data_IF_469291551897
#
_entry.id   IF_469291551897
#
_cell.length_a   1.000
_cell.length_b   1.000
_cell.length_c   1.000
_cell.angle_alpha   90.00
_cell.angle_beta   90.00
_cell.angle_gamma   90.00
#
_symmetry.space_group_name_H-M   'P 1'
#
loop_
_entity.id
_entity.type
_entity.pdbx_description
1 polymer ?
#
# COMPACT_ATOMS: atom_id res chain seq x y z
N UNK A 1 -63.19 -20.07 -18.91
CA UNK A 1 -62.74 -18.87 -18.36
C UNK A 1 -61.60 -19.03 -16.93
N UNK A 2 -62.29 -20.10 -15.70
CA UNK A 2 -61.50 -20.02 -14.87
C UNK A 2 -60.45 -20.94 -14.64
N UNK A 3 -60.01 -21.66 -15.97
CA UNK A 3 -59.38 -22.20 -16.03
C UNK A 3 -57.84 -21.65 -16.52
N UNK A 4 -58.46 -20.50 -17.42
CA UNK A 4 -57.17 -20.04 -17.98
C UNK A 4 -56.67 -18.71 -16.78
N UNK A 5 -57.48 -18.47 -15.77
CA UNK A 5 -57.19 -17.67 -14.76
C UNK A 5 -56.32 -17.97 -13.73
N UNK A 6 -56.49 -19.22 -13.48
CA UNK A 6 -55.49 -20.06 -12.50
C UNK A 6 -54.35 -20.47 -12.54
N UNK A 7 -53.99 -20.94 -14.56
CA UNK A 7 -52.99 -21.00 -15.21
C UNK A 7 -51.99 -19.93 -15.01
N UNK A 8 -52.39 -18.52 -15.69
CA UNK A 8 -51.76 -16.93 -15.29
C UNK A 8 -51.64 -17.09 -14.20
N UNK A 9 -51.95 -17.44 -12.88
CA UNK A 9 -51.68 -16.88 -11.59
C UNK A 9 -50.48 -17.48 -11.42
N UNK A 10 -50.66 -19.07 -11.42
CA UNK A 10 -49.41 -20.35 -11.38
C UNK A 10 -47.87 -19.23 -12.02
N UNK A 11 -48.13 -19.47 -13.13
CA UNK A 11 -47.06 -18.67 -14.26
C UNK A 11 -46.49 -17.19 -13.57
N UNK A 12 -47.09 -16.33 -12.76
CA UNK A 12 -46.93 -15.41 -12.27
C UNK A 12 -46.05 -15.89 -11.03
N UNK A 13 -46.76 -16.44 -10.37
CA UNK A 13 -45.95 -16.69 -9.08
C UNK A 13 -44.66 -17.77 -9.38
N UNK A 14 -44.44 -18.65 -10.12
CA UNK A 14 -43.73 -19.13 -10.67
C UNK A 14 -42.22 -18.05 -11.09
N UNK A 15 -43.29 -16.95 -12.16
CA UNK A 15 -42.10 -16.00 -12.32
C UNK A 15 -41.36 -15.00 -11.17
N UNK A 16 -42.20 -15.03 -10.23
CA UNK A 16 -41.82 -14.18 -8.82
C UNK A 16 -40.63 -15.27 -8.21
N UNK A 17 -41.28 -16.29 -7.66
CA UNK A 17 -40.22 -17.29 -7.19
C UNK A 17 -38.34 -17.32 -7.90
N UNK A 18 -38.83 -17.01 -9.21
CA UNK A 18 -37.35 -17.08 -9.68
C UNK A 18 -36.52 -15.98 -10.00
N UNK A 19 -37.11 -14.99 -8.90
CA UNK A 19 -36.47 -13.32 -8.77
C UNK A 19 -35.92 -13.47 -7.46
N UNK A 20 -36.28 -14.58 -6.61
CA UNK A 20 -35.42 -14.50 -5.52
C UNK A 20 -33.96 -14.49 -5.36
N UNK A 21 -33.52 -13.32 -6.16
CA UNK A 21 -32.02 -13.53 -6.37
C UNK A 21 -31.65 -13.43 -4.88
N UNK A 22 -31.00 -14.79 -4.23
CA UNK A 22 -30.25 -14.64 -3.44
C UNK A 22 -29.22 -13.44 -2.81
N UNK A 23 -29.39 -12.10 -2.64
CA UNK A 23 -28.97 -11.84 -2.08
C UNK A 23 -27.63 -11.87 -1.03
N UNK A 24 -26.38 -12.27 -1.66
CA UNK A 24 -25.39 -13.14 -1.32
C UNK A 24 -24.73 -11.60 -0.34
N UNK A 25 -25.20 -11.45 1.19
CA UNK A 25 -24.54 -10.32 1.49
C UNK A 25 -22.78 -10.59 1.71
N UNK A 26 -22.12 -9.19 1.41
CA UNK A 26 -21.03 -9.37 1.38
C UNK A 26 -20.23 -10.25 3.23
N UNK A 27 -20.24 -11.20 2.53
CA UNK A 27 -19.23 -12.26 3.67
C UNK A 27 -18.03 -11.19 4.49
N UNK A 28 -17.68 -9.99 4.02
CA UNK A 28 -16.84 -9.58 4.54
C UNK A 28 -16.39 -7.93 4.00
N UNK A 29 -16.42 -7.21 5.17
CA UNK A 29 -16.62 -5.81 5.15
C UNK A 29 -15.39 -4.98 5.87
N UNK A 30 -14.81 -4.12 5.44
CA UNK A 30 -13.29 -3.47 6.26
C UNK A 30 -13.07 -2.21 5.70
N UNK A 31 -12.54 -1.57 6.30
CA UNK A 31 -12.47 -0.08 6.64
C UNK A 31 -11.16 -0.01 7.62
N UNK A 32 -10.82 1.24 7.44
CA UNK A 32 -9.67 2.20 7.88
C UNK A 32 -9.98 3.05 8.76
N UNK A 33 -9.43 3.70 9.76
CA UNK A 33 -9.81 4.77 11.16
C UNK A 33 -9.66 6.05 10.49
N UNK A 34 -8.70 6.06 9.38
CA UNK A 34 -8.26 7.19 8.66
C UNK A 34 -7.85 6.58 7.09
N UNK A 35 -8.44 7.51 6.40
CA UNK A 35 -7.62 7.31 4.89
C UNK A 35 -6.67 8.79 4.35
N UNK A 36 -6.17 9.48 5.39
CA UNK A 36 -4.89 10.54 5.37
C UNK A 36 -4.12 10.06 6.53
N UNK A 37 -2.88 10.40 5.66
CA UNK A 37 -1.41 10.61 6.66
C UNK A 37 -1.44 11.73 5.96
N UNK A 38 -0.71 12.94 6.91
CA UNK A 38 0.04 13.79 6.57
C UNK A 38 1.26 13.74 7.36
N UNK A 39 2.62 13.60 6.97
CA UNK A 39 3.65 13.73 6.56
C UNK A 39 4.05 15.62 6.94
N UNK A 40 4.91 15.76 8.19
CA UNK A 40 4.86 17.00 8.37
C UNK A 40 6.30 16.99 8.65
N UNK A 41 7.20 17.80 8.59
CA UNK A 41 8.67 17.90 9.39
C UNK A 41 8.69 18.03 10.45
N UNK A 42 8.10 17.25 11.63
CA UNK A 42 8.19 16.17 12.87
C UNK A 42 7.25 14.84 12.85
N UNK A 43 6.92 14.71 11.62
CA UNK A 43 6.64 13.40 11.47
C UNK A 43 7.66 12.38 11.94
N UNK A 44 7.04 11.21 12.46
CA UNK A 44 8.01 10.58 13.37
C UNK A 44 7.51 8.77 12.89
N UNK A 45 6.32 8.91 12.01
CA UNK A 45 5.40 7.55 11.84
C UNK A 45 3.66 7.77 12.31
N UNK A 46 3.58 6.93 11.52
CA UNK A 46 1.67 6.95 11.98
C UNK A 46 1.13 5.80 11.68
N UNK A 47 0.45 5.62 12.82
CA UNK A 47 -0.28 4.10 13.34
C UNK A 47 -1.90 4.05 12.52
N UNK A 48 -2.12 3.38 11.72
CA UNK A 48 -3.47 3.37 11.03
C UNK A 48 -4.44 2.11 11.57
N UNK A 49 -5.48 2.27 12.11
CA UNK A 49 -6.13 1.18 12.60
C UNK A 49 -6.86 0.50 11.54
N UNK A 50 -6.77 -0.69 10.98
CA UNK A 50 -7.70 -1.38 10.18
C UNK A 50 -8.37 -2.32 10.87
N UNK A 51 -9.92 -2.32 10.71
CA UNK A 51 -11.13 -3.01 10.95
C UNK A 51 -11.91 -3.51 10.15
N UNK A 52 -12.78 -4.39 10.62
CA UNK A 52 -13.92 -4.94 9.76
C UNK A 52 -14.74 -6.17 10.69
N UNK A 53 -15.49 -6.45 9.57
CA UNK A 53 -16.31 -7.55 10.16
C UNK A 53 -16.60 -9.18 9.26
N UNK A 54 -16.91 -10.11 9.32
CA UNK A 54 -16.53 -11.31 8.72
C UNK A 54 -18.14 -11.71 9.28
N UNK A 55 -19.07 -12.12 7.59
CA UNK A 55 -19.95 -13.32 8.34
C UNK A 55 -19.38 -14.84 8.10
N UNK A 56 -19.75 -15.69 9.07
CA UNK A 56 -19.10 -16.87 9.05
C UNK A 56 -17.73 -17.31 9.25
N UNK A 57 -17.51 -18.82 9.37
CA UNK A 57 -15.89 -18.84 9.86
C UNK A 57 -15.34 -18.61 8.29
N UNK A 58 -13.90 -18.14 8.80
CA UNK A 58 -12.36 -18.24 8.15
C UNK A 58 -11.37 -17.61 8.75
N UNK A 59 -10.23 -17.26 8.03
CA UNK A 59 -9.24 -17.14 8.38
C UNK A 59 -9.02 -15.43 7.75
N UNK A 60 -8.18 -14.75 8.16
CA UNK A 60 -8.55 -13.20 7.35
C UNK A 60 -6.88 -12.91 7.50
N UNK A 61 -6.61 -12.07 6.25
CA UNK A 61 -5.39 -11.91 5.89
C UNK A 61 -5.15 -10.19 5.45
N UNK A 62 -4.69 -9.92 5.95
CA UNK A 62 -4.39 -8.28 5.48
C UNK A 62 -3.11 -7.98 4.78
N UNK A 63 -2.83 -7.42 3.63
CA UNK A 63 -1.99 -7.22 3.03
C UNK A 63 -1.88 -6.07 2.86
N UNK A 64 -0.75 -5.15 3.27
CA UNK A 64 -0.82 -3.66 2.86
C UNK A 64 0.08 -3.31 1.61
N UNK A 65 0.06 -2.42 0.70
CA UNK A 65 1.39 -2.45 -0.15
C UNK A 65 1.13 -0.82 -0.37
N UNK A 66 2.46 -0.28 -0.41
CA UNK A 66 2.61 1.31 -0.91
C UNK A 66 2.68 1.57 -2.14
N UNK A 67 2.85 2.80 -2.94
CA UNK A 67 3.03 3.49 -4.41
C UNK A 67 3.79 2.36 -4.89
N UNK A 68 4.30 1.70 -5.71
CA UNK A 68 5.77 1.26 -6.85
C UNK A 68 6.63 1.84 -7.00
N UNK A 69 7.69 1.43 -6.99
CA UNK A 69 8.86 2.50 -7.34
C UNK A 69 9.96 1.42 -7.61
N UNK A 70 10.96 2.30 -8.75
CA UNK A 70 12.32 1.44 -9.34
C UNK A 70 12.81 1.73 -8.32
N UNK A 71 13.39 0.42 -8.28
CA UNK A 71 15.02 0.14 -7.13
C UNK A 71 16.01 -0.79 -7.59
N UNK A 72 17.49 0.31 -7.38
CA UNK A 72 18.55 -0.43 -8.05
C UNK A 72 19.55 -0.82 -6.58
N UNK A 73 19.19 -2.51 -6.67
CA UNK A 73 20.23 -2.98 -5.74
C UNK A 73 21.62 -3.08 -6.31
N UNK A 74 22.92 -3.13 -5.45
CA UNK A 74 24.41 -2.97 -5.44
C UNK A 74 24.92 -4.29 -4.94
N UNK A 75 25.41 -4.99 -5.58
CA UNK A 75 26.33 -6.20 -5.05
C UNK A 75 27.68 -4.95 -4.93
N UNK A 76 27.97 -4.81 -3.23
CA UNK A 76 29.66 -4.71 -2.73
C UNK A 76 30.21 -5.91 -2.79
N UNK A 77 31.80 -5.52 -3.66
CA UNK A 77 33.10 -6.44 -3.76
C UNK A 77 33.89 -6.26 -3.00
N UNK A 78 35.16 -6.22 -2.82
CA UNK A 78 36.09 -5.84 -2.72
C UNK A 78 37.65 -6.43 -3.13
N UNK A 79 37.97 -5.29 -3.82
CA UNK A 79 38.95 -5.37 -4.88
C UNK A 79 40.17 -4.46 -4.52
N UNK A 80 41.22 -5.32 -4.25
CA UNK A 80 42.82 -4.83 -3.89
C UNK A 80 42.69 -4.34 -2.60
N UNK A 81 41.62 -4.84 -1.74
CA UNK A 81 41.12 -4.12 -0.08
C UNK A 81 39.83 -2.73 -0.33
N UNK A 82 39.67 -2.45 -1.16
CA UNK A 82 38.65 -1.51 -0.81
C UNK A 82 37.40 -1.97 -2.08
N UNK A 83 36.48 -1.79 -1.59
CA UNK A 83 34.92 -1.99 -1.76
C UNK A 83 34.39 -0.95 -2.54
N UNK A 84 34.19 -1.28 -3.97
CA UNK A 84 33.28 -1.18 -5.10
C UNK A 84 32.11 -1.70 -5.20
N UNK A 85 30.98 -0.90 -5.89
CA UNK A 85 30.42 -1.64 -6.15
C UNK A 85 30.19 -2.30 -7.53
N UNK A 86 30.26 -3.22 -7.37
CA UNK A 86 30.87 -4.11 -8.48
C UNK A 86 29.51 -4.67 -9.67
N UNK A 87 28.61 -4.71 -9.45
CA UNK A 87 27.16 -4.87 -10.08
C UNK A 87 25.85 -4.75 -9.48
N UNK A 88 25.29 -4.44 -10.74
CA UNK A 88 23.63 -3.49 -10.33
C UNK A 88 22.45 -4.44 -11.30
N UNK A 89 21.49 -4.64 -10.03
CA UNK A 89 20.23 -5.15 -11.04
C UNK A 89 19.43 -4.01 -10.68
N UNK A 90 18.20 -3.58 -11.79
CA UNK A 90 17.16 -2.58 -11.59
C UNK A 90 15.84 -3.55 -11.14
N UNK A 91 15.29 -3.54 -10.44
CA UNK A 91 13.87 -3.73 -10.10
C UNK A 91 12.96 -2.70 -10.13
N UNK A 92 11.95 -3.18 -11.22
CA UNK A 92 10.56 -2.16 -11.30
C UNK A 92 9.79 -2.49 -10.77
N UNK A 93 8.54 -1.79 -10.52
CA UNK A 93 7.45 -1.46 -9.54
C UNK A 93 7.08 -2.55 -8.76
N UNK A 94 8.64 -2.12 -7.98
CA UNK A 94 8.29 -2.57 -6.21
C UNK A 94 7.90 -1.40 -5.21
N UNK A 95 7.24 -1.94 -4.81
CA UNK A 95 6.03 -1.31 -3.63
C UNK A 95 6.91 -0.69 -2.78
N UNK A 96 6.93 0.76 -2.64
CA UNK A 96 7.67 0.87 -1.76
C UNK A 96 7.47 0.83 -0.04
N UNK A 97 6.35 0.19 0.39
CA UNK A 97 5.90 -0.28 1.53
C UNK A 97 5.12 -1.26 1.43
N UNK A 98 5.43 -2.44 2.53
CA UNK A 98 4.83 -3.82 2.12
C UNK A 98 4.33 -4.31 3.47
N UNK A 99 3.42 -4.62 4.25
CA UNK A 99 3.07 -4.99 5.49
C UNK A 99 2.33 -6.27 5.47
N UNK A 100 2.23 -7.28 6.23
CA UNK A 100 1.32 -7.84 6.11
C UNK A 100 0.70 -8.44 7.49
N UNK A 101 -0.36 -9.16 7.83
CA UNK A 101 -1.40 -9.29 9.25
C UNK A 101 -2.21 -10.50 9.17
N UNK A 102 -1.59 -11.67 9.06
CA UNK A 102 -2.80 -12.48 9.42
C UNK A 102 -3.60 -13.35 10.58
N UNK A 103 -4.47 -14.00 11.06
CA UNK A 103 -5.30 -14.48 11.84
C UNK A 103 -4.85 -15.77 12.56
N UNK A 104 -3.53 -15.83 12.02
CA UNK A 104 -2.79 -16.93 11.82
C UNK A 104 -1.88 -17.87 11.33
N UNK A 105 -0.70 -18.53 11.50
CA UNK A 105 -0.03 -18.83 10.16
C UNK A 105 0.31 -19.31 8.88
N UNK A 106 0.63 -17.54 8.18
CA UNK A 106 0.10 -17.96 6.79
C UNK A 106 0.28 -19.60 6.09
N UNK A 107 1.53 -20.38 6.08
CA UNK A 107 0.92 -21.71 5.61
C UNK A 107 0.25 -22.33 5.58
N UNK A 108 -0.36 -22.40 6.72
CA UNK A 108 -2.13 -23.08 7.21
C UNK A 108 -3.08 -22.60 6.56
N UNK A 109 -3.28 -20.99 6.13
CA UNK A 109 -3.83 -20.25 5.63
C UNK A 109 -4.26 -20.32 4.73
N UNK A 110 -3.27 -20.41 4.01
CA UNK A 110 -3.21 -19.55 2.09
C UNK A 110 -2.29 -21.63 2.09
N UNK A 111 -2.65 -21.99 0.45
CA UNK A 111 -1.66 -22.65 -0.48
C UNK A 111 -0.80 -21.96 -0.91
N UNK A 112 0.26 -22.08 -1.10
CA UNK A 112 1.49 -21.53 -1.97
C UNK A 112 1.37 -21.02 -3.27
N UNK A 113 0.37 -21.71 -3.97
CA UNK A 113 -0.10 -20.97 -5.19
C UNK A 113 -1.12 -19.50 -4.88
N UNK A 114 -1.56 -19.93 -3.40
CA UNK A 114 -2.27 -18.31 -3.48
C UNK A 114 -1.63 -17.75 -3.20
N UNK A 115 -0.53 -17.95 -2.33
CA UNK A 115 0.17 -16.79 -1.82
C UNK A 115 0.65 -15.77 -2.61
N UNK A 116 1.10 -16.70 -3.81
CA UNK A 116 2.10 -16.37 -4.80
C UNK A 116 1.12 -15.47 -5.69
N UNK A 117 -0.25 -16.17 -5.87
CA UNK A 117 -1.18 -15.29 -6.93
C UNK A 117 -1.67 -14.08 -6.40
N UNK A 118 -2.01 -13.90 -4.66
CA UNK A 118 -2.32 -13.02 -4.13
C UNK A 118 -1.36 -11.94 -3.68
N UNK A 119 -0.07 -12.14 -4.10
CA UNK A 119 1.54 -11.46 -3.45
C UNK A 119 1.25 -11.40 -1.81
N UNK A 120 0.78 -12.60 -1.38
CA UNK A 120 0.62 -12.44 0.22
C UNK A 120 2.01 -13.11 0.34
N UNK A 121 3.08 -12.51 1.44
CA UNK A 121 4.63 -12.97 2.08
C UNK A 121 5.25 -11.98 0.76
N UNK A 122 6.13 -11.58 2.07
CA UNK A 122 7.24 -10.22 1.07
C UNK A 122 7.95 -11.21 -0.31
N UNK A 123 8.13 -12.20 0.33
CA UNK A 123 8.84 -13.36 -1.04
C UNK A 123 7.93 -13.74 -2.42
N UNK A 124 6.69 -13.36 -2.00
CA UNK A 124 5.89 -13.71 -3.15
C UNK A 124 5.93 -12.13 -4.04
N UNK A 125 6.17 -11.07 -3.75
CA UNK A 125 6.00 -9.83 -4.40
C UNK A 125 5.82 -9.75 -5.60
N UNK A 126 4.99 -9.33 -6.43
CA UNK A 126 5.46 -9.27 -8.82
C UNK A 126 6.55 -8.07 -8.42
N UNK A 127 7.67 -8.72 -8.77
CA UNK A 127 8.83 -7.08 -8.97
C UNK A 127 9.11 -7.36 -10.54
N UNK A 128 9.61 -7.06 -11.15
CA UNK A 128 9.80 -6.86 -12.50
C UNK A 128 11.65 -6.22 -12.68
N UNK A 129 12.29 -7.03 -13.43
CA UNK A 129 13.42 -6.67 -13.58
C UNK A 129 13.52 -6.06 -15.27
N UNK A 130 14.61 -5.10 -14.63
CA UNK A 130 14.34 -4.34 -16.05
C UNK A 130 15.04 -5.39 -17.64
N UNK A 131 14.55 -4.71 -18.31
CA UNK A 131 14.69 -5.44 -19.73
C UNK A 131 16.26 -5.56 -20.08
N UNK A 132 17.30 -4.70 -19.46
CA UNK A 132 18.88 -4.73 -19.44
C UNK A 132 19.43 -5.91 -18.66
N UNK A 133 18.89 -6.28 -17.84
CA UNK A 133 18.97 -7.02 -16.52
C UNK A 133 18.28 -8.44 -16.88
N UNK A 134 17.04 -8.81 -17.66
CA UNK A 134 16.32 -10.28 -17.72
C UNK A 134 17.36 -11.03 -18.58
N UNK A 135 18.47 -11.08 -19.27
CA UNK A 135 18.98 -11.96 -19.53
C UNK A 135 20.11 -12.19 -18.74
N UNK A 136 20.44 -11.81 -17.10
CA UNK A 136 21.10 -12.63 -16.15
C UNK A 136 20.84 -13.40 -15.49
N UNK A 137 21.88 -14.97 -15.16
CA UNK A 137 21.05 -15.65 -14.87
C UNK A 137 20.38 -16.26 -13.60
N UNK A 138 19.34 -17.19 -13.27
CA UNK A 138 18.28 -17.13 -12.25
C UNK A 138 18.98 -16.92 -10.88
N UNK A 139 19.95 -17.88 -10.70
CA UNK A 139 20.41 -18.05 -9.42
C UNK A 139 20.83 -16.02 -9.13
N UNK A 140 21.32 -15.42 -9.91
CA UNK A 140 21.84 -14.03 -9.97
C UNK A 140 20.41 -13.26 -9.20
N UNK A 141 19.74 -13.23 -10.25
CA UNK A 141 18.33 -12.88 -10.11
C UNK A 141 17.30 -12.88 -8.83
N UNK A 142 17.64 -14.00 -8.26
CA UNK A 142 16.78 -14.35 -6.89
C UNK A 142 18.01 -14.20 -5.64
N UNK A 143 19.53 -14.20 -6.05
CA UNK A 143 20.13 -13.38 -4.95
C UNK A 143 20.05 -11.91 -4.75
N UNK A 144 19.75 -11.13 -6.06
CA UNK A 144 19.31 -9.36 -5.87
C UNK A 144 18.06 -9.65 -5.68
N UNK A 145 17.00 -10.36 -5.26
CA UNK A 145 15.88 -10.23 -5.34
C UNK A 145 15.98 -10.35 -3.97
N UNK A 146 16.47 -11.67 -3.15
CA UNK A 146 16.39 -11.62 -1.45
C UNK A 146 17.09 -10.44 -1.12
N UNK A 147 18.38 -10.25 -1.83
CA UNK A 147 19.07 -8.74 -1.16
C UNK A 147 17.99 -7.14 -1.35
N UNK A 148 17.36 -7.34 -1.79
CA UNK A 148 16.19 -6.25 -2.16
C UNK A 148 15.28 -6.22 -1.15
N UNK A 149 14.62 -7.56 -0.48
CA UNK A 149 13.64 -7.61 0.55
C UNK A 149 14.32 -7.27 1.75
N UNK A 150 15.52 -7.82 2.02
CA UNK A 150 16.32 -7.53 2.89
C UNK A 150 16.40 -6.33 3.09
N UNK A 151 16.80 -5.67 2.50
CA UNK A 151 17.40 -3.78 1.97
C UNK A 151 15.62 -3.21 2.55
N UNK A 152 14.74 -3.35 2.14
CA UNK A 152 14.06 -2.80 2.52
C UNK A 152 13.21 -3.28 3.89
N UNK A 153 13.51 -4.79 4.41
CA UNK A 153 13.16 -4.08 5.76
C UNK A 153 14.53 -4.02 6.90
N UNK A 154 15.42 -4.14 6.56
CA UNK A 154 16.50 -2.94 7.21
C UNK A 154 16.15 -1.20 7.27
N UNK A 155 15.21 -1.14 6.23
CA UNK A 155 14.80 -0.30 6.39
C UNK A 155 13.53 0.19 7.44
N UNK A 156 12.83 -0.79 7.32
CA UNK A 156 11.61 -0.85 7.91
C UNK A 156 10.33 -0.59 7.16
N UNK A 157 10.41 -0.46 5.47
CA UNK A 157 9.59 -0.25 4.51
C UNK A 157 8.86 -1.66 4.06
N UNK A 158 9.32 -2.92 4.56
CA UNK A 158 9.05 -4.03 4.68
C UNK A 158 8.95 -4.86 5.97
N UNK A 159 7.65 -5.43 6.17
CA UNK A 159 7.48 -5.68 7.90
C UNK A 159 8.29 -7.40 7.90
N UNK A 160 9.22 -7.36 8.65
CA UNK A 160 10.01 -8.74 8.71
C UNK A 160 9.12 -9.89 9.41
N UNK A 161 8.34 -9.90 10.48
CA UNK A 161 7.12 -10.90 10.97
C UNK A 161 5.91 -10.59 10.46
N UNK A 162 5.22 -10.80 10.20
CA UNK A 162 3.81 -10.70 10.15
C UNK A 162 3.26 -9.86 11.46
N UNK A 163 2.12 -9.25 11.17
CA UNK A 163 1.04 -8.23 12.26
C UNK A 163 0.28 -8.98 12.71
N UNK A 164 -0.44 -8.96 13.40
CA UNK A 164 -1.11 -9.64 14.75
C UNK A 164 -2.41 -8.51 13.91
N UNK A 165 -4.10 -9.96 13.67
CA UNK A 165 -4.79 -9.55 13.60
C UNK A 165 -5.98 -9.84 14.94
N UNK A 166 -6.59 -8.95 15.91
CA UNK A 166 -7.10 -9.42 17.25
C UNK A 166 -8.72 -9.61 16.32
N UNK A 167 -9.57 -10.88 16.56
CA UNK A 167 -10.65 -11.47 16.49
C UNK A 167 -11.52 -11.24 17.80
N UNK A 168 -12.63 -10.50 17.69
CA UNK A 168 -13.70 -10.09 18.47
C UNK A 168 -14.80 -11.13 18.06
N UNK A 169 -15.39 -12.21 18.73
CA UNK A 169 -16.86 -12.62 19.20
C UNK A 169 -17.08 -12.99 17.54
N UNK A 170 -15.70 -13.50 17.21
CA UNK A 170 -15.53 -14.24 15.80
C UNK A 170 -16.47 -13.70 14.55
N UNK A 171 -16.56 -12.73 14.77
CA UNK A 171 -16.88 -11.75 13.74
C UNK A 171 -16.39 -10.50 13.32
N UNK A 172 -15.87 -9.78 14.11
CA UNK A 172 -14.74 -8.30 14.27
C UNK A 172 -13.62 -8.53 14.20
N UNK A 173 -12.75 -8.05 13.57
CA UNK A 173 -10.88 -8.04 13.27
C UNK A 173 -10.68 -6.93 13.05
N UNK A 174 -9.46 -6.21 14.05
CA UNK A 174 -8.94 -5.45 14.02
C UNK A 174 -7.13 -5.77 13.76
N UNK A 175 -6.77 -4.74 13.00
CA UNK A 175 -5.34 -4.70 13.29
C UNK A 175 -4.56 -3.49 12.99
N UNK A 176 -3.55 -3.12 13.88
CA UNK A 176 -2.89 -1.57 13.95
C UNK A 176 -1.37 -1.95 12.34
N UNK A 177 -1.79 -1.20 11.10
CA UNK A 177 -0.93 -0.87 10.45
C UNK A 177 0.46 0.60 10.99
N UNK A 178 1.31 0.10 10.97
CA UNK A 178 2.69 1.00 11.59
C UNK A 178 3.27 1.31 10.32
N UNK A 179 3.04 2.51 9.71
CA UNK A 179 3.97 3.35 8.86
C UNK A 179 5.19 4.00 9.51
N UNK A 180 6.47 3.45 8.91
CA UNK A 180 7.68 4.49 9.25
C UNK A 180 7.51 5.78 9.08
N UNK A 181 8.41 6.17 9.67
CA UNK A 181 9.14 7.96 9.18
C UNK A 181 9.74 7.98 7.83
N UNK A 182 9.95 6.99 7.38
CA UNK A 182 10.69 7.39 5.97
C UNK A 182 9.86 6.72 4.95
N UNK A 183 8.58 6.74 4.69
CA UNK A 183 7.73 6.37 3.99
C UNK A 183 7.00 7.42 2.87
N UNK A 184 7.04 6.53 1.52
CA UNK A 184 6.91 7.54 0.79
C UNK A 184 5.32 8.08 0.47
N UNK A 185 5.58 9.52 -0.53
CA UNK A 185 4.14 9.93 -0.72
C UNK A 185 3.38 9.24 -1.60
N UNK A 186 1.68 8.64 -1.57
CA UNK A 186 1.32 8.76 -2.61
C UNK A 186 0.08 7.75 -2.36
N UNK A 187 -0.52 6.74 -2.96
CA UNK A 187 -1.74 6.03 -2.20
C UNK A 187 -1.03 4.56 -1.77
N UNK A 188 -1.35 4.31 -0.72
CA UNK A 188 -1.32 2.63 -0.29
C UNK A 188 -2.58 1.79 -0.07
N UNK A 189 -2.48 0.81 -0.46
CA UNK A 189 -3.57 -0.16 -0.48
C UNK A 189 -3.19 -1.15 0.32
N UNK A 190 -4.92 -1.16 0.94
CA UNK A 190 -5.04 -1.90 2.40
C UNK A 190 -6.13 -3.34 1.64
N UNK A 191 -5.14 -4.28 1.29
CA UNK A 191 -6.62 -5.31 0.69
C UNK A 191 -6.38 -6.51 1.74
N UNK A 192 -7.52 -6.45 2.52
CA UNK A 192 -8.51 -7.82 3.15
C UNK A 192 -8.69 -8.90 2.86
N UNK A 193 -8.09 -9.61 2.92
CA UNK A 193 -8.83 -11.28 2.14
C UNK A 193 -9.47 -12.17 3.29
N UNK A 194 -10.03 -13.10 3.04
CA UNK A 194 -10.98 -14.07 3.45
C UNK A 194 -10.84 -15.54 3.28
N UNK A 195 -10.01 -16.09 3.73
CA UNK A 195 -9.41 -17.93 3.59
C UNK A 195 -10.90 -18.50 4.29
N UNK A 196 -11.07 -19.54 3.73
CA UNK A 196 -11.65 -20.83 3.21
C UNK A 196 -10.67 -21.82 2.85
N UNK A 197 -10.53 -22.69 3.71
CA UNK A 197 -9.79 -23.95 3.23
C UNK A 197 -8.62 -23.86 2.14
N UNK A 198 -7.87 -22.90 2.87
CA UNK A 198 -6.73 -22.49 1.81
C UNK A 198 -7.00 -21.35 0.77
N UNK A 199 -8.04 -21.45 0.45
CA UNK A 199 -8.43 -20.26 -0.99
C UNK A 199 -9.04 -19.09 -0.47
N UNK A 200 -8.62 -17.77 -1.25
CA UNK A 200 -9.32 -17.07 -1.26
C UNK A 200 -11.01 -16.26 -1.61
N UNK A 201 -11.53 -16.80 -0.96
CA UNK A 201 -12.69 -16.56 -1.02
C UNK A 201 -13.48 -15.75 -1.07
N UNK A 202 -12.92 -14.35 -0.26
CA UNK A 202 -13.64 -12.65 -1.14
C UNK A 202 -12.36 -11.64 -0.44
N UNK A 203 -11.90 -10.71 -1.08
CA UNK A 203 -11.13 -9.23 -0.93
C UNK A 203 -11.78 -8.43 -0.69
N UNK A 204 -11.33 -7.59 -0.12
CA UNK A 204 -11.98 -6.09 -0.24
C UNK A 204 -10.37 -4.91 -0.10
N UNK A 205 -10.73 -4.70 -0.39
CA UNK A 205 -9.67 -3.30 -0.82
C UNK A 205 -9.67 -1.40 -0.24
N UNK A 206 -9.14 -1.22 0.51
CA UNK A 206 -9.17 0.11 1.25
C UNK A 206 -7.97 0.81 0.85
N UNK A 207 -8.17 2.35 0.20
CA UNK A 207 -7.18 3.04 0.01
C UNK A 207 -6.55 4.01 0.88
N UNK A 208 -5.33 4.58 1.23
CA UNK A 208 -4.51 5.54 2.15
C UNK A 208 -3.66 6.40 1.32
N UNK A 209 -4.07 7.95 1.73
CA UNK A 209 -3.43 8.52 0.80
C UNK A 209 -2.41 9.14 1.64
N UNK A 210 -1.50 9.38 1.48
CA UNK A 210 -0.21 9.79 2.44
C UNK A 210 0.69 11.18 1.93
N UNK A 211 0.45 12.27 1.81
CA UNK A 211 0.82 13.46 1.73
C UNK A 211 1.73 13.92 2.60
N UNK A 212 2.45 14.90 1.98
CA UNK A 212 3.14 15.84 2.43
C UNK A 212 2.43 17.13 2.82
N UNK A 213 2.20 17.43 4.19
CA UNK A 213 1.60 18.74 4.38
C UNK A 213 2.41 19.56 5.28
N UNK A 214 2.20 21.18 5.33
CA UNK A 214 2.46 21.96 5.79
C UNK A 214 3.47 23.51 4.91
N UNK A 215 3.51 24.34 5.47
CA UNK A 215 3.89 25.72 5.01
C UNK A 215 5.16 25.26 3.28
N UNK A 216 6.18 24.35 3.95
CA UNK A 216 6.75 23.96 2.86
C UNK A 216 6.32 23.74 1.79
N UNK A 217 5.17 22.75 2.02
CA UNK A 217 4.67 22.15 0.75
C UNK A 217 3.63 22.86 0.14
N UNK A 218 3.27 24.18 0.64
CA UNK A 218 2.47 24.85 0.17
C UNK A 218 3.00 25.77 -0.62
N UNK A 219 4.26 26.08 -0.21
CA UNK A 219 4.82 26.78 -0.97
C UNK A 219 5.45 26.16 -2.00
N UNK A 220 5.85 25.06 -2.33
CA UNK A 220 6.01 24.47 -3.21
C UNK A 220 5.14 24.36 -4.34
N UNK A 221 4.02 23.36 -3.80
CA UNK A 221 3.22 23.36 -4.63
C UNK A 221 2.89 24.72 -5.40
N UNK A 222 2.54 25.83 -4.93
CA UNK A 222 2.34 27.40 -5.30
C UNK A 222 3.58 27.67 -6.12
N UNK A 223 4.68 27.55 -6.21
CA UNK A 223 5.86 27.44 -6.84
C UNK A 223 5.62 26.94 -8.18
N UNK A 224 5.28 25.51 -7.70
CA UNK A 224 4.97 24.59 -9.29
C UNK A 224 3.76 24.72 -9.89
N UNK A 225 2.68 24.99 -9.43
CA UNK A 225 1.21 25.02 -10.07
C UNK A 225 0.99 26.99 -10.61
N UNK A 226 1.87 27.77 -10.21
CA UNK A 226 1.63 29.24 -10.36
C UNK A 226 3.10 29.59 -10.45
N UNK A 227 4.13 28.90 -10.83
CA UNK A 227 5.26 29.78 -11.15
C UNK A 227 5.64 31.09 -11.40
N UNK A 228 4.80 31.83 -12.36
CA UNK A 228 4.80 33.26 -12.75
C UNK A 228 4.47 33.77 -11.73
N UNK A 229 3.56 33.74 -10.92
CA UNK A 229 2.89 34.37 -9.45
C UNK A 229 4.21 34.08 -8.61
N UNK A 230 4.75 33.14 -8.27
CA UNK A 230 5.19 32.46 -7.29
C UNK A 230 7.10 33.30 -7.87
N UNK A 231 7.55 33.18 -8.72
CA UNK A 231 8.29 34.52 -9.81
C UNK A 231 7.79 35.82 -9.22
N UNK A 232 7.20 36.72 -9.54
CA UNK A 232 6.53 37.71 -9.37
C UNK A 232 6.81 38.29 -7.76
N UNK A 233 6.65 37.05 -6.92
CA UNK A 233 6.38 37.69 -5.17
C UNK A 233 7.64 37.54 -4.60
N UNK A 234 8.48 36.76 -5.28
CA UNK A 234 9.62 36.43 -4.51
C UNK A 234 10.54 37.86 -4.72
N UNK A 235 10.29 38.45 -6.20
CA UNK A 235 11.11 39.41 -6.62
C UNK A 235 10.43 40.60 -5.79
N UNK A 236 8.99 40.61 -5.65
CA UNK A 236 8.58 42.08 -4.66
C UNK A 236 9.31 41.77 -2.98
N UNK A 237 9.75 40.87 -2.69
CA UNK A 237 9.65 40.27 -1.48
C UNK A 237 11.47 40.41 -1.83
N UNK A 238 12.16 40.46 -2.60
CA UNK A 238 13.08 41.09 -2.38
C UNK A 238 13.86 42.36 -2.27
N UNK A 239 12.92 43.11 -3.45
CA UNK A 239 12.97 44.67 -3.57
C UNK A 239 12.66 45.20 -2.33
N UNK A 240 11.94 44.98 -0.97
CA UNK A 240 11.48 45.01 0.11
C UNK A 240 12.15 45.30 0.63
N UNK A 241 12.88 43.52 1.14
CA UNK A 241 13.88 43.23 2.46
C UNK A 241 15.01 43.95 2.04
N UNK A 242 15.54 44.31 0.40
CA UNK A 242 16.67 44.96 0.12
C UNK A 242 16.68 46.61 0.73
N UNK A 243 15.34 47.14 -0.02
CA UNK A 243 14.96 48.50 1.03
C UNK A 243 14.87 48.49 1.89
N UNK A 244 14.12 48.01 2.77
CA UNK A 244 14.27 47.09 4.57
C UNK A 244 15.80 47.85 5.41
N UNK A 245 16.65 46.62 4.51
CA UNK A 245 17.85 46.71 4.64
C UNK A 245 18.60 48.01 4.63
N UNK A 246 18.56 48.39 3.23
CA UNK A 246 19.85 49.60 3.33
C UNK A 246 18.84 51.01 4.05
N UNK A 247 17.71 50.63 4.63
CA UNK A 247 16.77 51.59 5.80
C UNK A 247 17.73 51.24 6.93
N UNK A 248 17.78 50.68 7.10
CA UNK A 248 18.36 49.97 8.80
C UNK A 248 20.35 50.23 8.77
N UNK A 249 20.46 49.97 7.91
CA UNK A 249 22.26 50.21 7.48
C UNK A 249 22.24 51.46 7.31
N UNK A 250 21.49 52.24 6.81
CA UNK A 250 21.74 53.85 6.31
C UNK A 250 21.93 54.66 7.33
N UNK A 251 22.10 53.91 8.84
CA UNK A 251 21.56 54.77 10.03
C UNK A 251 22.71 54.88 10.63
N UNK A 252 23.76 53.70 10.45
CA UNK A 252 25.04 53.14 11.04
C UNK A 252 26.44 54.14 10.39
#
# INVERSE_FOLDING_TARGET
MRTTFTSLLLLVMTLVSAFAATAHGQALVADLSRHHVAITTGFTGAEVLLFGAVDGEGDIVVVVTGPPEDVVVRNKQRIAGVWVNARAIKFEGVPNFYAVAPTGPLIEIATPDVRVSQQIGAENIAVTVSIADRRRPADELTAFRAALIRNKQNGGLFSREPGEITVLSNRLFRTGIHFPANMATGTYTASVYLFREGDAVQSVSTSILVEKVGFGAEIYNFAHSQSAMYGIAAIITAVLGGWAGGMIFRKV
#
